data_IF_746327483188
#
_entry.id   IF_746327483188
#
_cell.length_a   1.000
_cell.length_b   1.000
_cell.length_c   1.000
_cell.angle_alpha   90.00
_cell.angle_beta   90.00
_cell.angle_gamma   90.00
#
_symmetry.space_group_name_H-M   'P 1'
#
loop_
_entity.id
_entity.type
_entity.pdbx_description
1 polymer ?
#
# COMPACT_ATOMS: atom_id res chain seq x y z
N UNK A 1 10.55 -35.97 4.31
CA UNK A 1 10.07 -34.63 4.29
C UNK A 1 11.74 -33.98 3.60
N UNK A 2 10.84 -33.85 2.13
CA UNK A 2 12.44 -32.88 1.59
C UNK A 2 12.10 -31.37 2.06
N UNK A 3 13.48 -30.95 2.75
CA UNK A 3 13.53 -29.26 3.17
C UNK A 3 13.26 -28.80 1.94
N UNK A 4 12.40 -28.49 1.48
CA UNK A 4 12.27 -27.23 0.01
C UNK A 4 13.34 -26.08 0.39
N UNK A 5 14.07 -25.86 -1.24
CA UNK A 5 14.91 -24.86 -1.00
C UNK A 5 14.79 -23.42 -0.68
N UNK A 6 15.20 -22.68 0.07
CA UNK A 6 14.54 -21.05 0.48
C UNK A 6 14.30 -20.77 -0.76
N UNK A 7 13.04 -20.22 -0.57
CA UNK A 7 12.28 -19.15 -1.55
C UNK A 7 13.23 -17.99 -1.24
N UNK A 8 14.04 -17.00 -2.11
CA UNK A 8 14.02 -15.42 -1.62
C UNK A 8 13.45 -14.71 -2.39
N UNK A 9 13.09 -14.08 -1.20
CA UNK A 9 11.69 -12.82 -1.92
C UNK A 9 12.59 -11.67 -1.72
N UNK A 10 12.53 -11.45 -2.98
CA UNK A 10 12.34 -9.81 -3.43
C UNK A 10 11.12 -8.65 -3.12
N UNK A 11 11.43 -8.31 -1.85
CA UNK A 11 10.48 -7.36 -1.47
C UNK A 11 10.16 -6.04 -1.95
N UNK A 12 11.50 -5.82 -2.94
CA UNK A 12 11.38 -4.49 -3.84
C UNK A 12 10.49 -4.55 -4.73
N UNK A 13 10.72 -5.93 -5.32
CA UNK A 13 10.04 -6.76 -6.69
C UNK A 13 8.41 -6.90 -6.64
N UNK A 14 7.71 -7.28 -4.74
CA UNK A 14 6.74 -7.70 -4.68
C UNK A 14 5.78 -5.76 -4.21
N UNK A 15 6.68 -5.05 -3.61
CA UNK A 15 6.36 -3.84 -3.67
C UNK A 15 6.33 -2.50 -4.89
N UNK A 16 6.75 -2.76 -6.01
CA UNK A 16 6.49 -2.81 -7.18
C UNK A 16 5.54 -2.59 -7.79
N UNK A 17 5.25 -4.14 -7.76
CA UNK A 17 4.04 -4.90 -8.15
C UNK A 17 2.39 -3.95 -7.39
N UNK A 18 3.16 -4.33 -6.06
CA UNK A 18 1.76 -3.81 -5.51
C UNK A 18 1.36 -1.93 -5.79
N UNK A 19 2.15 -0.84 -5.88
CA UNK A 19 2.55 0.11 -6.00
C UNK A 19 1.55 0.19 -7.84
N UNK A 20 2.34 -0.66 -8.78
CA UNK A 20 1.60 -0.50 -9.70
C UNK A 20 -0.13 -0.67 -10.00
N UNK A 21 -0.28 -1.90 -9.19
CA UNK A 21 -1.65 -2.52 -8.89
C UNK A 21 -2.68 -1.27 -8.14
N UNK A 22 -1.97 -0.27 -7.01
CA UNK A 22 -2.32 0.78 -6.60
C UNK A 22 -3.11 1.98 -7.75
N UNK A 23 -1.89 2.25 -8.72
CA UNK A 23 -2.34 3.05 -9.60
C UNK A 23 -3.51 3.06 -10.38
N UNK A 24 -3.31 1.71 -10.62
CA UNK A 24 -4.61 1.02 -11.38
C UNK A 24 -6.13 1.12 -10.68
N UNK A 25 -5.63 0.35 -9.38
CA UNK A 25 -7.39 0.37 -8.88
C UNK A 25 -7.41 1.83 -8.34
N UNK A 26 -6.85 2.92 -8.35
CA UNK A 26 -6.86 4.41 -8.37
C UNK A 26 -7.53 4.66 -9.22
N UNK A 27 -7.44 4.73 -10.72
CA UNK A 27 -7.91 4.87 -12.06
C UNK A 27 -9.11 4.29 -11.69
N UNK A 28 -9.47 3.10 -12.11
CA UNK A 28 -10.94 2.39 -11.89
C UNK A 28 -11.49 3.11 -11.33
N UNK A 29 -11.23 3.34 -9.75
CA UNK A 29 -12.08 3.97 -8.46
C UNK A 29 -12.79 5.44 -9.16
N UNK A 30 -12.00 6.08 -10.02
CA UNK A 30 -11.74 7.60 -10.14
C UNK A 30 -12.75 7.70 -11.82
N UNK A 31 -12.85 6.58 -12.67
CA UNK A 31 -13.76 6.00 -13.64
C UNK A 31 -14.99 5.95 -13.17
N UNK A 32 -15.19 4.87 -12.17
CA UNK A 32 -16.10 4.46 -11.39
C UNK A 32 -16.94 5.89 -10.88
N UNK A 33 -16.27 6.54 -10.18
CA UNK A 33 -16.96 8.01 -9.43
C UNK A 33 -17.38 9.15 -10.60
N UNK A 34 -16.75 8.77 -11.56
CA UNK A 34 -17.41 10.41 -12.84
C UNK A 34 -18.19 9.84 -13.15
N UNK A 35 -18.55 8.45 -13.69
CA UNK A 35 -20.00 7.78 -14.01
C UNK A 35 -21.35 7.84 -13.33
N UNK A 36 -20.98 8.04 -11.90
CA UNK A 36 -22.15 7.90 -10.93
C UNK A 36 -22.39 9.37 -10.73
N UNK A 37 -21.88 10.33 -11.31
CA UNK A 37 -21.96 11.82 -11.69
C UNK A 37 -23.15 12.15 -12.41
N UNK A 38 -24.54 12.73 -11.91
CA UNK A 38 -25.11 13.28 -12.72
C UNK A 38 -25.04 13.89 -14.39
N UNK A 39 -25.14 13.36 -15.29
CA UNK A 39 -24.56 13.77 -16.42
C UNK A 39 -25.41 15.26 -16.73
N UNK A 40 -26.80 15.33 -16.14
CA UNK A 40 -27.86 16.61 -16.34
C UNK A 40 -27.64 17.59 -15.44
N UNK A 41 -26.62 18.46 -15.78
CA UNK A 41 -26.81 19.92 -15.03
C UNK A 41 -27.43 20.74 -14.68
N UNK A 42 -28.78 20.43 -15.64
CA UNK A 42 -30.00 21.11 -15.43
C UNK A 42 -30.70 20.83 -13.81
N UNK A 43 -30.57 22.16 -13.02
CA UNK A 43 -30.98 22.34 -11.69
C UNK A 43 -32.50 22.00 -12.39
N UNK A 44 -32.42 21.17 -10.87
CA UNK A 44 -34.45 20.56 -11.03
C UNK A 44 -35.17 21.84 -10.77
N UNK A 45 -36.23 22.27 -11.40
CA UNK A 45 -36.92 23.54 -11.35
C UNK A 45 -37.57 23.55 -9.61
N UNK A 46 -37.66 24.76 -9.36
CA UNK A 46 -38.40 24.85 -7.76
C UNK A 46 -39.88 24.75 -8.32
N UNK A 47 -40.49 23.64 -6.74
CA UNK A 47 -41.87 23.80 -7.49
C UNK A 47 -42.92 24.53 -7.35
N UNK A 48 -43.99 25.02 -7.92
CA UNK A 48 -44.84 26.00 -7.76
C UNK A 48 -45.13 26.69 -6.44
N UNK A 49 -44.90 25.32 -5.54
CA UNK A 49 -44.79 26.52 -4.22
C UNK A 49 -44.59 27.30 -3.80
N UNK A 50 -43.04 26.77 -3.95
CA UNK A 50 -41.65 27.98 -3.43
C UNK A 50 -41.87 29.36 -3.73
N UNK A 51 -42.15 29.83 -4.94
CA UNK A 51 -43.01 31.19 -5.08
C UNK A 51 -44.13 31.68 -4.30
N UNK A 52 -44.69 31.17 -3.43
CA UNK A 52 -45.95 31.70 -2.87
C UNK A 52 -45.78 30.69 -1.46
N UNK A 53 -44.56 30.59 -1.07
CA UNK A 53 -44.70 30.71 0.41
C UNK A 53 -45.83 31.16 1.47
N UNK A 54 -45.97 32.42 0.99
CA UNK A 54 -46.56 33.14 2.16
C UNK A 54 -48.23 32.98 1.72
N UNK A 55 -48.45 32.43 1.21
CA UNK A 55 -50.26 32.65 0.66
C UNK A 55 -50.24 31.36 1.24
N UNK A 56 -49.76 30.06 1.80
CA UNK A 56 -49.53 29.03 2.63
C UNK A 56 -50.16 29.01 4.03
N UNK A 57 -51.31 28.00 4.71
CA UNK A 57 -51.24 28.39 5.83
C UNK A 57 -50.43 27.33 6.49
N UNK A 58 -50.57 27.24 8.04
CA UNK A 58 -49.86 26.42 8.80
C UNK A 58 -49.75 25.20 8.45
N UNK A 59 -50.67 24.46 8.40
CA UNK A 59 -51.33 23.41 7.62
C UNK A 59 -50.50 23.00 6.58
N UNK A 60 -50.27 23.36 5.44
CA UNK A 60 -49.94 23.17 4.67
C UNK A 60 -48.30 23.67 4.65
N UNK A 61 -47.85 24.37 5.09
CA UNK A 61 -46.40 24.08 5.27
C UNK A 61 -45.99 23.01 6.29
N UNK A 62 -46.68 22.27 7.37
CA UNK A 62 -46.45 21.58 7.87
C UNK A 62 -45.95 20.48 6.73
N UNK A 63 -46.56 19.96 5.60
CA UNK A 63 -46.89 18.95 4.68
C UNK A 63 -46.30 18.73 4.01
N UNK A 64 -45.82 20.37 3.51
CA UNK A 64 -44.53 20.63 2.47
C UNK A 64 -43.76 20.14 3.19
N UNK A 65 -43.50 20.64 4.85
CA UNK A 65 -41.87 20.03 5.32
C UNK A 65 -41.91 19.07 5.68
N UNK A 66 -42.89 18.15 6.01
CA UNK A 66 -42.85 16.15 5.69
C UNK A 66 -42.49 15.76 4.17
N UNK A 67 -43.30 16.66 3.22
CA UNK A 67 -42.79 15.48 2.00
C UNK A 67 -41.23 15.87 1.65
N UNK A 68 -40.37 17.35 2.13
CA UNK A 68 -39.16 17.47 2.24
C UNK A 68 -38.74 16.65 2.79
N UNK A 69 -38.81 16.48 3.52
CA UNK A 69 -38.31 15.30 4.68
C UNK A 69 -38.10 14.27 4.45
N UNK A 70 -38.99 13.49 3.68
CA UNK A 70 -39.29 12.26 3.20
C UNK A 70 -38.55 12.01 1.63
N UNK A 71 -38.66 13.00 0.92
CA UNK A 71 -37.82 13.33 -0.06
C UNK A 71 -36.47 13.10 0.02
N UNK A 72 -35.85 13.70 1.28
CA UNK A 72 -34.40 13.52 1.84
C UNK A 72 -33.95 12.26 2.21
N UNK A 73 -35.00 11.75 3.12
CA UNK A 73 -34.32 10.16 3.32
C UNK A 73 -34.65 9.52 2.53
N UNK A 74 -35.34 9.85 1.51
CA UNK A 74 -36.04 8.60 0.44
C UNK A 74 -34.52 8.82 -0.82
N UNK A 75 -34.14 10.03 -0.84
CA UNK A 75 -33.23 10.42 -2.14
C UNK A 75 -31.78 9.91 -1.71
N UNK A 76 -31.29 10.21 -0.07
CA UNK A 76 -30.38 10.32 0.30
C UNK A 76 -29.98 8.40 0.29
N UNK A 77 -30.92 7.75 0.78
CA UNK A 77 -30.79 6.36 0.92
C UNK A 77 -30.34 5.67 -1.09
N UNK A 78 -31.64 5.81 -1.54
CA UNK A 78 -31.43 5.61 -3.03
C UNK A 78 -29.90 5.81 -3.24
N UNK A 79 -28.98 7.32 -3.43
CA UNK A 79 -28.28 7.38 -3.91
C UNK A 79 -27.10 6.98 -2.66
N UNK A 80 -27.11 6.60 -1.49
CA UNK A 80 -25.91 5.89 -0.86
C UNK A 80 -26.36 4.18 -1.52
N UNK A 81 -27.76 3.68 -1.61
CA UNK A 81 -27.86 2.05 -2.01
C UNK A 81 -26.68 2.49 -3.93
N UNK A 82 -27.17 3.54 -4.50
CA UNK A 82 -26.45 3.56 -5.83
C UNK A 82 -25.15 3.39 -5.70
N UNK A 83 -24.58 4.74 -4.80
CA UNK A 83 -23.10 4.13 -4.70
C UNK A 83 -22.26 3.07 -3.95
N UNK A 84 -23.22 2.88 -3.31
CA UNK A 84 -22.52 1.49 -2.50
C UNK A 84 -22.41 0.24 -3.67
N UNK A 85 -23.66 0.38 -4.80
CA UNK A 85 -23.59 -0.75 -5.54
C UNK A 85 -22.48 -0.54 -6.88
N UNK A 86 -22.47 0.86 -7.21
CA UNK A 86 -21.70 1.28 -8.41
C UNK A 86 -20.29 1.59 -8.39
N UNK A 87 -19.96 1.81 -6.93
CA UNK A 87 -18.88 2.11 -6.54
C UNK A 87 -17.83 1.39 -5.42
N UNK A 88 -19.01 0.71 -4.70
CA UNK A 88 -18.45 0.17 -3.47
C UNK A 88 -17.96 -1.17 -3.98
N UNK A 89 -17.58 -1.79 -5.05
CA UNK A 89 -16.66 -2.89 -5.48
C UNK A 89 -14.95 -2.23 -5.69
N UNK A 90 -15.36 -0.87 -6.49
CA UNK A 90 -13.87 -0.73 -6.51
C UNK A 90 -13.45 -0.16 -5.50
N UNK A 91 -14.04 0.84 -4.81
CA UNK A 91 -13.87 1.49 -3.57
C UNK A 91 -13.09 0.03 -2.60
N UNK A 92 -13.58 -1.26 -2.19
CA UNK A 92 -12.99 -2.04 -1.79
C UNK A 92 -11.51 -3.16 -2.54
N UNK A 93 -12.11 -2.77 -3.85
CA UNK A 93 -10.73 -3.06 -4.41
C UNK A 93 -9.58 -1.99 -3.90
N UNK A 94 -9.85 -0.78 -3.92
CA UNK A 94 -8.87 0.16 -3.86
C UNK A 94 -8.15 -0.03 -2.49
N UNK A 95 -8.89 0.35 -1.22
CA UNK A 95 -8.58 0.00 0.18
C UNK A 95 -8.16 -1.52 0.37
N UNK A 96 -8.15 -2.38 -0.27
CA UNK A 96 -7.52 -3.62 0.10
C UNK A 96 -5.96 -3.86 -0.95
N UNK A 97 -5.56 -3.10 -1.85
CA UNK A 97 -4.72 -2.57 -2.81
C UNK A 97 -3.59 -1.68 -1.94
N UNK A 98 -4.28 -0.33 -1.60
CA UNK A 98 -3.71 0.04 -0.38
C UNK A 98 -2.86 -0.55 1.06
N UNK A 99 -3.80 -1.36 1.78
CA UNK A 99 -3.06 -2.15 2.38
C UNK A 99 -1.95 -2.65 1.91
N UNK A 100 -2.26 -3.35 1.05
CA UNK A 100 -0.86 -4.56 0.25
C UNK A 100 0.31 -3.60 0.03
N UNK A 101 0.59 -2.39 -1.04
CA UNK A 101 1.52 -1.58 -0.73
C UNK A 101 2.01 -0.84 0.17
N UNK A 102 1.33 -0.65 1.60
CA UNK A 102 1.59 -0.08 2.42
C UNK A 102 2.39 -1.32 3.39
N UNK A 103 1.79 -2.16 3.18
CA UNK A 103 2.45 -3.73 4.16
C UNK A 103 3.87 -4.30 3.22
N UNK A 104 3.60 -4.12 1.83
CA UNK A 104 5.04 -4.28 0.87
C UNK A 104 5.70 -3.52 1.53
N UNK A 105 5.77 -1.81 1.68
CA UNK A 105 6.41 -0.92 2.00
C UNK A 105 7.38 -0.87 3.23
N UNK A 106 6.52 -1.76 4.47
CA UNK A 106 7.08 -1.75 5.36
C UNK A 106 8.26 -3.23 5.85
N UNK A 107 7.78 -4.19 4.97
CA UNK A 107 8.42 -5.29 4.92
C UNK A 107 9.83 -5.05 3.91
N UNK A 108 9.69 -4.32 3.16
CA UNK A 108 11.14 -3.53 2.24
C UNK A 108 12.21 -2.49 3.49
N UNK A 109 11.32 -1.96 4.11
CA UNK A 109 12.24 -1.42 5.19
C UNK A 109 12.88 -2.42 6.48
N UNK A 110 11.83 -3.67 6.98
CA UNK A 110 12.03 -3.84 7.63
C UNK A 110 13.13 -5.01 7.71
N UNK A 111 13.02 -5.61 5.67
CA UNK A 111 14.28 -6.46 5.56
C UNK A 111 15.31 -5.79 5.34
N UNK A 112 15.68 -4.64 4.73
CA UNK A 112 16.74 -3.72 4.65
C UNK A 112 17.13 -3.55 6.29
N UNK A 113 16.60 -3.16 7.10
CA UNK A 113 17.68 -3.18 8.25
C UNK A 113 17.60 -4.58 8.95
N UNK A 114 16.86 -5.74 8.74
CA UNK A 114 17.29 -6.91 8.95
C UNK A 114 18.96 -7.54 8.43
N UNK A 115 19.14 -7.48 7.00
CA UNK A 115 20.38 -7.72 6.36
C UNK A 115 21.27 -6.61 6.50
N UNK A 116 20.90 -5.39 6.75
CA UNK A 116 22.16 -4.56 7.10
C UNK A 116 22.93 -4.97 8.50
N UNK A 117 21.88 -5.07 9.17
CA UNK A 117 22.38 -5.92 10.82
C UNK A 117 23.41 -6.73 11.19
N UNK A 118 22.57 -8.13 10.23
CA UNK A 118 23.17 -9.00 9.98
C UNK A 118 24.50 -9.39 9.01
N UNK A 119 24.43 -8.01 8.03
CA UNK A 119 26.15 -8.23 7.41
C UNK A 119 26.92 -7.51 8.19
N UNK A 120 26.30 -6.53 9.45
CA UNK A 120 27.40 -6.25 10.24
C UNK A 120 27.67 -6.98 11.15
N UNK A 121 27.22 -7.66 12.05
CA UNK A 121 27.21 -8.51 12.33
C UNK A 121 28.12 -9.35 12.29
N UNK A 122 27.84 -10.43 10.68
CA UNK A 122 29.13 -11.03 10.24
C UNK A 122 30.45 -10.83 9.90
N UNK A 123 30.07 -9.36 9.91
CA UNK A 123 31.64 -8.92 9.54
C UNK A 123 32.19 -8.49 10.64
N UNK A 124 31.66 -8.13 11.83
CA UNK A 124 32.35 -7.83 13.27
C UNK A 124 32.59 -9.25 13.04
N UNK A 125 32.44 -10.58 13.40
CA UNK A 125 32.70 -11.82 13.63
C UNK A 125 33.66 -12.76 12.37
N UNK A 126 33.74 -12.17 11.65
CA UNK A 126 34.75 -12.19 10.60
C UNK A 126 35.83 -11.83 11.14
N UNK A 127 35.94 -10.32 11.31
CA UNK A 127 36.97 -9.57 11.78
C UNK A 127 37.32 -10.17 12.71
N UNK A 128 36.46 -10.80 13.87
CA UNK A 128 36.92 -11.11 15.33
C UNK A 128 38.23 -12.76 15.74
N UNK A 129 37.50 -13.20 13.75
CA UNK A 129 38.08 -14.64 13.81
C UNK A 129 39.49 -14.63 13.78
N UNK A 130 40.69 -15.35 14.16
CA UNK A 130 42.19 -15.38 13.62
C UNK A 130 41.95 -15.43 12.36
N UNK A 131 42.99 -14.93 11.81
CA UNK A 131 43.27 -14.92 10.11
C UNK A 131 43.63 -16.38 9.61
N UNK A 132 43.38 -16.95 8.28
CA UNK A 132 43.42 -18.29 8.20
C UNK A 132 45.24 -18.38 7.88
N UNK A 133 45.91 -16.99 7.73
CA UNK A 133 47.34 -16.99 7.64
C UNK A 133 47.86 -17.54 8.68
N UNK A 134 47.29 -16.52 10.08
CA UNK A 134 47.52 -16.17 11.38
C UNK A 134 47.47 -18.07 11.87
N UNK A 135 46.33 -18.62 11.53
CA UNK A 135 46.03 -20.21 11.97
C UNK A 135 47.10 -20.85 11.26
N UNK A 136 47.56 -20.88 10.29
CA UNK A 136 48.41 -21.29 9.25
C UNK A 136 50.32 -21.19 10.14
N UNK A 137 50.64 -19.73 10.59
CA UNK A 137 51.45 -19.99 11.16
C UNK A 137 51.69 -20.75 12.49
N UNK A 138 50.56 -20.56 13.45
CA UNK A 138 50.43 -21.32 15.06
C UNK A 138 50.68 -22.63 14.92
N UNK A 139 49.97 -23.01 13.44
CA UNK A 139 50.25 -24.62 12.58
C UNK A 139 52.09 -24.85 12.57
N UNK A 140 52.50 -24.10 12.37
CA UNK A 140 54.30 -24.04 11.70
C UNK A 140 54.11 -23.92 10.28
N UNK A 141 52.91 -23.98 9.43
CA UNK A 141 52.99 -24.23 7.75
C UNK A 141 53.29 -22.63 7.47
N UNK A 142 54.78 -22.01 7.82
CA UNK A 142 54.85 -20.97 6.99
C UNK A 142 54.78 -20.63 5.39
N UNK A 143 55.06 -21.00 4.85
CA UNK A 143 55.27 -21.13 3.37
C UNK A 143 53.73 -21.13 3.13
N UNK A 144 52.70 -21.58 3.96
CA UNK A 144 51.18 -21.48 3.42
C UNK A 144 50.83 -20.26 3.76
N UNK A 145 51.27 -19.71 5.08
CA UNK A 145 50.98 -18.53 5.50
C UNK A 145 51.38 -17.26 4.57
N UNK A 146 52.56 -17.50 4.01
CA UNK A 146 52.76 -16.19 3.53
C UNK A 146 52.32 -16.36 2.11
N UNK A 147 52.14 -17.61 1.14
CA UNK A 147 50.88 -17.81 0.44
C UNK A 147 49.32 -16.81 0.31
N UNK A 148 49.24 -17.40 1.46
CA UNK A 148 47.96 -16.71 2.06
C UNK A 148 47.85 -14.85 1.83
N UNK A 149 48.56 -14.50 2.81
CA UNK A 149 48.85 -13.03 2.85
C UNK A 149 48.65 -12.54 0.94
N UNK A 150 49.53 -13.37 0.66
CA UNK A 150 50.21 -12.63 -0.79
C UNK A 150 48.67 -12.68 -1.67
N UNK A 151 47.74 -13.89 -1.26
CA UNK A 151 46.60 -13.81 -1.84
C UNK A 151 45.11 -12.71 -1.80
N UNK A 152 45.92 -11.85 -0.03
CA UNK A 152 44.95 -11.24 0.40
C UNK A 152 44.91 -9.85 -0.14
N UNK A 153 46.20 -9.75 -0.09
CA UNK A 153 47.05 -8.74 -0.22
C UNK A 153 46.38 -8.09 -2.04
N UNK A 154 47.12 -9.03 -3.18
CA UNK A 154 46.47 -8.94 -4.49
C UNK A 154 45.79 -8.62 -4.43
N UNK A 155 44.21 -9.07 -3.53
CA UNK A 155 42.84 -9.18 -3.84
C UNK A 155 42.77 -7.91 -2.86
N UNK A 156 43.86 -6.85 -3.02
CA UNK A 156 43.32 -6.13 -1.90
C UNK A 156 42.57 -6.08 -0.64
N UNK A 157 42.30 -7.04 0.31
CA UNK A 157 41.62 -7.15 1.22
C UNK A 157 42.40 -7.25 2.56
N UNK A 158 44.09 -7.21 2.51
CA UNK A 158 44.64 -6.84 3.61
C UNK A 158 45.63 -5.64 3.42
#
# INVERSE_FOLDING_TARGET
MRRGEPVEIDFRAVYAREAKCLEEALRAYQAATVDTLPRDGEPTPLPAWATRLESLDRQALAEVNATLAMGERTGYLSGWQDGARTEGATQRRLGRVEGRCELAGELVDASSIYLTEHARALASDLAATTSFADLCERRGERERASRARAVLAERGIA
#
